data_IF_598953808838
#
_entry.id   IF_598953808838
#
_cell.length_a   1.000
_cell.length_b   1.000
_cell.length_c   1.000
_cell.angle_alpha   90.00
_cell.angle_beta   90.00
_cell.angle_gamma   90.00
#
_symmetry.space_group_name_H-M   'P 1'
#
loop_
_entity.id
_entity.type
_entity.pdbx_description
1 polymer ?
#
# COMPACT_ATOMS: atom_id res chain seq x y z
N UNK A 1 39.53 0.64 -51.61
CA UNK A 1 39.58 -0.57 -50.86
C UNK A 1 40.79 0.07 -50.26
N UNK A 2 40.38 0.66 -49.09
CA UNK A 2 41.48 0.27 -47.68
C UNK A 2 41.90 -1.03 -46.94
N UNK A 3 43.24 -1.33 -46.76
CA UNK A 3 43.85 -2.59 -46.55
C UNK A 3 43.65 -2.44 -44.79
N UNK A 4 42.83 -3.15 -44.22
CA UNK A 4 42.87 -2.87 -42.61
C UNK A 4 44.07 -2.87 -41.90
N UNK A 5 44.18 -2.27 -40.80
CA UNK A 5 45.50 -2.41 -40.17
C UNK A 5 45.30 -3.29 -39.31
N UNK A 6 46.66 -4.39 -38.87
CA UNK A 6 46.90 -5.58 -37.87
C UNK A 6 46.07 -5.70 -37.15
N UNK A 7 45.96 -3.97 -36.50
CA UNK A 7 45.02 -4.33 -35.04
C UNK A 7 43.67 -4.91 -35.11
N UNK A 8 42.79 -3.99 -36.85
CA UNK A 8 42.19 -3.65 -36.55
C UNK A 8 41.65 -5.39 -37.44
N UNK A 9 42.22 -6.44 -37.83
CA UNK A 9 42.24 -7.38 -38.34
C UNK A 9 42.15 -8.21 -37.13
N UNK A 10 42.93 -8.05 -36.22
CA UNK A 10 42.52 -8.76 -34.37
C UNK A 10 41.26 -8.66 -33.71
N UNK A 11 40.93 -7.40 -34.11
CA UNK A 11 39.54 -6.83 -33.49
C UNK A 11 38.32 -7.38 -33.84
N UNK A 12 38.61 -7.60 -35.46
CA UNK A 12 37.66 -8.18 -35.89
C UNK A 12 36.83 -9.85 -36.34
N UNK A 13 38.52 -10.46 -35.64
CA UNK A 13 38.45 -12.08 -35.29
C UNK A 13 37.72 -11.99 -34.09
N UNK A 14 38.17 -11.29 -33.22
CA UNK A 14 37.28 -11.36 -31.80
C UNK A 14 36.06 -11.11 -31.89
N UNK A 15 35.70 -9.96 -32.37
CA UNK A 15 34.15 -9.83 -32.77
C UNK A 15 33.13 -11.25 -33.54
N UNK A 16 33.72 -11.85 -34.44
CA UNK A 16 33.09 -13.06 -34.80
C UNK A 16 33.44 -14.23 -34.01
N UNK A 17 34.20 -13.98 -33.55
CA UNK A 17 34.43 -15.61 -32.11
C UNK A 17 33.32 -15.02 -31.24
N UNK A 18 33.08 -14.00 -30.96
CA UNK A 18 31.96 -13.02 -30.34
C UNK A 18 30.47 -12.97 -30.15
N UNK A 19 30.32 -12.77 -32.12
CA UNK A 19 28.59 -13.23 -32.67
C UNK A 19 28.20 -14.76 -32.64
N UNK A 20 29.48 -15.62 -32.51
CA UNK A 20 29.62 -16.88 -33.09
C UNK A 20 28.93 -17.75 -31.20
N UNK A 21 29.36 -17.13 -30.58
CA UNK A 21 29.22 -17.53 -29.11
C UNK A 21 28.03 -17.39 -28.67
N UNK A 22 27.18 -15.71 -28.65
CA UNK A 22 26.26 -15.37 -28.74
C UNK A 22 25.01 -15.75 -29.53
N UNK A 23 24.91 -16.35 -30.44
CA UNK A 23 24.32 -17.12 -31.51
C UNK A 23 24.20 -18.60 -30.73
N UNK A 24 24.83 -19.30 -30.67
CA UNK A 24 25.46 -20.19 -29.08
C UNK A 24 24.56 -20.53 -28.22
N UNK A 25 24.65 -19.36 -28.04
CA UNK A 25 23.95 -18.59 -26.16
C UNK A 25 22.31 -18.60 -26.18
N UNK A 26 21.58 -18.28 -27.47
CA UNK A 26 20.10 -17.95 -27.63
C UNK A 26 19.78 -16.53 -28.66
N UNK A 27 21.00 -15.81 -28.15
CA UNK A 27 20.61 -14.37 -28.42
C UNK A 27 19.77 -14.45 -29.70
N UNK A 28 19.35 -13.71 -29.96
CA UNK A 28 18.12 -13.37 -30.90
C UNK A 28 19.00 -12.72 -32.19
N UNK A 29 18.42 -13.07 -33.50
CA UNK A 29 19.50 -12.62 -34.55
C UNK A 29 18.96 -11.23 -34.77
N UNK A 30 18.08 -10.23 -34.37
CA UNK A 30 17.43 -9.00 -34.23
C UNK A 30 18.60 -7.98 -33.46
N UNK A 31 18.87 -8.46 -32.49
CA UNK A 31 19.96 -7.96 -31.39
C UNK A 31 21.69 -7.92 -31.97
N UNK A 32 21.78 -9.02 -32.70
CA UNK A 32 22.63 -8.91 -33.39
C UNK A 32 22.37 -8.08 -34.34
N UNK A 33 21.68 -7.59 -35.05
CA UNK A 33 21.26 -6.96 -36.16
C UNK A 33 21.86 -5.12 -35.62
N UNK A 34 20.49 -5.19 -34.76
CA UNK A 34 21.08 -3.98 -33.88
C UNK A 34 22.76 -3.27 -33.44
N UNK A 35 23.35 -4.36 -32.67
CA UNK A 35 24.83 -4.24 -32.23
C UNK A 35 25.39 -3.88 -33.87
N UNK A 36 25.65 -4.85 -34.78
CA UNK A 36 26.13 -4.19 -36.20
C UNK A 36 25.77 -2.68 -36.83
N UNK A 37 24.83 -2.42 -36.61
CA UNK A 37 24.55 -0.89 -37.48
C UNK A 37 24.84 -0.28 -36.63
N UNK A 38 24.87 -0.39 -34.88
CA UNK A 38 25.75 0.70 -33.84
C UNK A 38 27.04 0.43 -34.63
N UNK A 39 27.99 -0.36 -34.66
CA UNK A 39 29.20 -0.46 -35.18
C UNK A 39 29.56 0.34 -36.15
N UNK A 40 28.95 0.17 -37.58
CA UNK A 40 29.02 0.72 -38.75
C UNK A 40 28.63 2.04 -38.80
N UNK A 41 27.23 2.48 -37.57
CA UNK A 41 27.63 4.11 -37.75
C UNK A 41 28.55 4.68 -37.23
N UNK A 42 29.13 3.78 -36.23
CA UNK A 42 30.37 4.43 -35.36
C UNK A 42 32.13 4.76 -36.50
N UNK A 43 31.71 3.83 -37.34
CA UNK A 43 32.89 3.24 -38.12
C UNK A 43 32.30 4.83 -39.59
N UNK A 44 31.40 5.43 -39.96
CA UNK A 44 31.04 6.12 -41.10
C UNK A 44 31.51 7.36 -40.03
N UNK A 45 30.99 7.66 -38.67
CA UNK A 45 30.80 9.30 -37.91
C UNK A 45 32.19 9.25 -37.68
N UNK A 46 33.44 8.13 -37.75
CA UNK A 46 34.83 8.81 -37.79
C UNK A 46 35.50 9.59 -38.89
N UNK A 47 34.67 9.24 -39.78
CA UNK A 47 35.48 9.84 -41.06
C UNK A 47 35.11 11.36 -41.49
N UNK A 48 33.75 11.64 -40.99
CA UNK A 48 33.23 13.31 -40.68
C UNK A 48 33.75 14.07 -39.56
N UNK A 49 35.20 14.67 -39.89
CA UNK A 49 35.35 15.51 -38.68
C UNK A 49 34.77 16.60 -38.34
N UNK A 50 35.37 17.12 -37.16
CA UNK A 50 35.28 18.32 -36.35
C UNK A 50 33.71 19.10 -36.27
N UNK A 51 32.76 18.99 -37.10
CA UNK A 51 31.23 19.72 -36.47
C UNK A 51 30.51 18.28 -36.18
N UNK A 52 30.36 17.41 -36.24
CA UNK A 52 29.65 15.91 -35.71
C UNK A 52 29.89 15.45 -34.06
N UNK A 53 31.55 16.39 -33.86
CA UNK A 53 31.49 16.21 -32.46
C UNK A 53 31.16 17.57 -31.63
N UNK A 54 30.59 18.57 -32.15
CA UNK A 54 30.25 19.63 -32.15
C UNK A 54 28.91 19.65 -31.82
N UNK A 55 27.59 18.53 -32.65
CA UNK A 55 26.30 18.43 -32.64
C UNK A 55 26.26 17.51 -31.62
N UNK A 56 26.85 16.32 -31.40
CA UNK A 56 26.98 15.67 -29.92
C UNK A 56 27.11 16.20 -28.59
N UNK A 57 27.63 17.31 -28.56
CA UNK A 57 28.43 17.93 -27.65
C UNK A 57 26.86 18.71 -27.11
N UNK A 58 26.41 19.49 -27.96
CA UNK A 58 25.36 20.22 -27.80
C UNK A 58 24.21 19.63 -27.87
N UNK A 59 23.56 18.40 -28.10
CA UNK A 59 22.60 17.76 -28.18
C UNK A 59 22.99 16.87 -26.91
N UNK A 60 23.77 16.19 -26.45
CA UNK A 60 24.07 15.82 -24.58
C UNK A 60 23.88 16.77 -23.76
N UNK A 61 24.48 18.19 -24.28
CA UNK A 61 24.13 19.35 -23.21
C UNK A 61 22.96 19.74 -23.04
N UNK A 62 22.09 19.25 -24.30
CA UNK A 62 20.50 20.30 -23.96
C UNK A 62 19.61 18.76 -23.53
N UNK A 63 20.09 17.73 -23.75
CA UNK A 63 19.49 16.38 -22.76
C UNK A 63 19.43 16.36 -21.71
N UNK A 64 20.88 17.20 -21.31
CA UNK A 64 21.15 16.72 -19.73
C UNK A 64 20.47 18.40 -18.87
N UNK A 65 20.12 19.30 -19.73
CA UNK A 65 19.82 20.76 -19.26
C UNK A 65 18.01 20.61 -19.62
N UNK A 66 17.33 19.17 -20.50
CA UNK A 66 15.88 19.52 -20.21
C UNK A 66 15.54 18.31 -19.03
N UNK A 67 16.57 17.18 -19.09
CA UNK A 67 16.63 16.32 -17.61
C UNK A 67 17.19 17.47 -15.97
N UNK A 68 17.60 17.75 -15.94
CA UNK A 68 18.07 19.00 -14.90
C UNK A 68 16.75 19.79 -14.71
N UNK A 69 16.18 20.23 -15.96
CA UNK A 69 15.33 21.24 -15.69
C UNK A 69 13.69 20.61 -15.14
N UNK A 70 13.60 19.53 -15.68
CA UNK A 70 12.60 18.29 -15.77
C UNK A 70 12.41 17.52 -14.06
N UNK A 71 14.10 17.50 -13.83
CA UNK A 71 14.10 17.20 -11.69
C UNK A 71 14.10 18.37 -11.31
N UNK A 72 14.41 19.61 -11.66
CA UNK A 72 14.53 20.28 -10.62
C UNK A 72 13.01 21.22 -10.63
N UNK A 73 12.10 21.47 -11.23
CA UNK A 73 10.79 21.25 -11.00
C UNK A 73 10.28 20.09 -10.66
N UNK A 74 10.36 18.98 -10.46
CA UNK A 74 9.88 17.66 -9.81
C UNK A 74 10.23 18.08 -8.43
N UNK A 75 11.54 18.67 -8.38
CA UNK A 75 11.83 18.86 -6.56
C UNK A 75 11.03 20.18 -6.32
N UNK A 76 11.15 21.45 -6.88
CA UNK A 76 10.34 22.52 -6.35
C UNK A 76 9.36 22.39 -6.15
N UNK A 77 8.27 21.43 -7.09
CA UNK A 77 7.07 21.20 -6.49
C UNK A 77 6.47 20.37 -5.52
N UNK A 78 7.87 19.38 -5.39
CA UNK A 78 7.39 18.47 -4.33
C UNK A 78 7.22 18.75 -2.84
N UNK A 79 5.94 18.23 -1.87
CA UNK A 79 6.12 17.97 -0.90
C UNK A 79 6.80 17.59 0.00
N UNK A 80 7.80 16.90 -0.56
CA UNK A 80 8.68 16.20 0.07
C UNK A 80 9.77 15.46 -1.02
N UNK A 81 11.25 15.89 -0.67
CA UNK A 81 12.53 15.66 -1.46
C UNK A 81 12.63 13.97 -1.36
N UNK A 82 12.19 13.17 -0.34
CA UNK A 82 12.13 11.69 -0.50
C UNK A 82 11.14 11.37 -0.87
N UNK A 83 11.19 10.33 -1.77
CA UNK A 83 9.94 9.18 -2.22
C UNK A 83 9.19 8.52 -1.04
N UNK A 84 7.78 8.89 -0.94
CA UNK A 84 7.00 8.16 -0.42
C UNK A 84 6.58 6.40 -0.20
N UNK A 85 7.44 5.69 -0.02
CA UNK A 85 7.47 4.28 0.31
C UNK A 85 7.81 3.65 0.86
N UNK A 86 7.72 2.28 1.33
CA UNK A 86 7.69 1.14 1.97
C UNK A 86 9.53 1.59 2.81
N UNK A 87 10.30 1.23 1.65
CA UNK A 87 11.58 1.40 2.02
C UNK A 87 12.29 2.38 2.72
N UNK A 88 12.03 3.38 2.42
CA UNK A 88 12.04 4.94 3.18
C UNK A 88 11.49 5.20 4.37
N UNK A 89 9.86 4.16 4.81
CA UNK A 89 9.65 4.61 5.83
C UNK A 89 10.41 3.82 7.00
N UNK A 90 10.17 2.57 6.51
CA UNK A 90 11.17 1.54 7.43
C UNK A 90 12.43 1.69 7.83
N UNK A 91 12.96 2.58 7.06
CA UNK A 91 14.58 2.95 6.96
C UNK A 91 14.33 4.30 7.69
N UNK A 92 13.67 4.88 8.10
CA UNK A 92 13.50 6.35 8.74
C UNK A 92 12.63 6.39 10.26
N UNK A 93 11.53 5.18 10.17
CA UNK A 93 11.51 4.96 11.27
C UNK A 93 12.67 5.13 12.75
N UNK A 94 11.81 5.79 13.82
CA UNK A 94 12.55 5.47 15.06
C UNK A 94 12.65 4.05 15.10
N UNK A 95 13.61 3.36 16.11
CA UNK A 95 13.40 2.27 16.92
C UNK A 95 12.88 1.92 17.74
N UNK A 96 12.15 0.78 17.82
CA UNK A 96 11.17 1.05 19.21
C UNK A 96 11.53 0.52 20.25
N UNK A 97 11.76 1.19 21.59
CA UNK A 97 11.28 0.37 22.76
C UNK A 97 10.51 -0.54 23.09
N UNK A 98 11.61 -2.09 23.24
CA UNK A 98 11.30 -3.33 22.94
C UNK A 98 10.11 -3.29 24.73
N UNK A 99 10.02 -2.60 25.58
CA UNK A 99 9.48 -2.85 26.60
C UNK A 99 7.87 -2.51 26.34
N UNK A 100 7.27 -1.81 25.11
CA UNK A 100 5.80 -2.21 24.60
C UNK A 100 4.79 -3.61 24.44
N UNK A 101 6.13 -4.74 24.21
CA UNK A 101 5.88 -6.08 23.71
C UNK A 101 6.12 -6.87 24.68
N UNK A 102 7.63 -6.77 25.24
CA UNK A 102 7.77 -7.69 26.51
C UNK A 102 6.57 -8.51 27.07
N UNK A 103 6.85 -9.47 27.12
CA UNK A 103 5.97 -10.37 28.22
C UNK A 103 4.51 -10.22 27.28
N UNK A 104 4.01 -9.72 26.46
CA UNK A 104 2.76 -9.78 25.91
C UNK A 104 2.52 -10.43 24.68
N UNK A 105 1.95 -11.75 25.34
CA UNK A 105 1.35 -13.02 24.58
C UNK A 105 0.04 -12.89 23.97
N UNK A 106 -1.20 -12.19 24.55
CA UNK A 106 -2.03 -11.70 23.94
C UNK A 106 -2.77 -10.46 24.27
N UNK A 107 -4.06 -9.97 23.48
CA UNK A 107 -4.50 -9.11 23.84
C UNK A 107 -4.98 -8.61 25.28
N UNK A 108 -5.20 -7.51 25.49
CA UNK A 108 -5.92 -7.13 26.92
C UNK A 108 -7.69 -7.16 26.26
N UNK A 109 -8.07 -8.15 27.16
CA UNK A 109 -9.85 -8.29 26.55
C UNK A 109 -10.48 -6.96 27.79
N UNK A 110 -11.53 -5.91 27.31
CA UNK A 110 -12.02 -5.43 28.05
C UNK A 110 -13.62 -5.38 27.90
N UNK A 111 -14.64 -5.06 28.59
CA UNK A 111 -15.95 -5.15 28.96
C UNK A 111 -16.50 -3.96 29.90
N UNK A 112 -17.75 -3.28 28.65
CA UNK A 112 -18.21 -2.54 29.37
C UNK A 112 -17.31 -1.33 29.88
N UNK A 113 -16.84 -0.95 29.51
CA UNK A 113 -15.38 -0.39 29.63
C UNK A 113 -16.06 1.48 29.71
N UNK A 114 -15.93 2.37 30.36
CA UNK A 114 -16.51 3.71 30.88
C UNK A 114 -14.94 4.11 30.11
N UNK A 115 -15.20 5.57 29.82
CA UNK A 115 -13.91 6.52 29.08
C UNK A 115 -12.58 6.35 30.30
N UNK A 116 -12.91 6.89 31.57
CA UNK A 116 -12.30 6.87 32.86
C UNK A 116 -11.15 6.00 32.90
N UNK A 117 -12.21 4.60 32.37
CA UNK A 117 -11.38 3.29 32.89
C UNK A 117 -10.42 3.28 31.90
N UNK A 118 -10.94 3.55 30.78
CA UNK A 118 -10.12 3.15 29.60
C UNK A 118 -8.87 4.32 29.69
N UNK A 119 -8.49 5.17 29.69
CA UNK A 119 -7.93 6.09 30.08
C UNK A 119 -6.42 5.48 30.33
N UNK A 120 -6.16 4.32 31.59
CA UNK A 120 -5.21 3.86 31.81
C UNK A 120 -4.63 3.05 30.92
N UNK A 121 -5.10 2.58 29.94
CA UNK A 121 -4.86 1.53 28.20
C UNK A 121 -4.80 2.95 27.22
N UNK A 122 -5.71 3.92 26.95
CA UNK A 122 -5.33 4.45 25.68
C UNK A 122 -4.06 4.56 24.84
N UNK A 123 -2.50 4.36 25.53
CA UNK A 123 -1.64 5.34 25.32
C UNK A 123 -0.53 3.98 25.19
N UNK A 124 -0.98 2.73 25.89
CA UNK A 124 -0.07 1.79 26.10
C UNK A 124 0.66 1.10 25.05
N UNK A 125 0.51 1.40 23.66
CA UNK A 125 0.59 0.83 23.14
C UNK A 125 0.71 -0.97 22.73
N UNK A 126 -0.14 -1.45 23.68
CA UNK A 126 -0.48 -2.79 24.09
C UNK A 126 -1.52 -3.32 23.15
N UNK A 127 -2.02 -4.40 22.68
CA UNK A 127 -3.07 -4.50 21.87
C UNK A 127 -4.41 -4.66 22.87
N UNK A 128 -5.24 -3.88 21.93
CA UNK A 128 -6.94 -4.34 22.69
C UNK A 128 -8.14 -4.36 22.39
N UNK A 129 -8.72 -5.27 22.86
CA UNK A 129 -9.82 -5.91 22.56
C UNK A 129 -11.12 -4.83 23.47
N UNK A 130 -12.11 -4.29 22.99
CA UNK A 130 -13.20 -3.79 23.71
C UNK A 130 -14.35 -4.48 23.25
N UNK A 131 -15.06 -5.76 24.02
CA UNK A 131 -15.65 -7.05 23.55
C UNK A 131 -17.49 -5.90 23.48
N UNK A 132 -18.00 -5.83 22.40
CA UNK A 132 -19.77 -5.53 22.32
C UNK A 132 -19.92 -4.50 22.31
N UNK A 133 -18.68 -3.46 21.93
CA UNK A 133 -18.71 -1.68 21.98
C UNK A 133 -19.15 -0.99 21.38
N UNK A 134 -19.24 -1.55 20.13
CA UNK A 134 -20.49 -1.01 19.04
C UNK A 134 -21.19 -1.60 18.67
N UNK A 135 -22.24 -2.66 19.13
CA UNK A 135 -23.11 -3.20 19.11
C UNK A 135 -24.50 -2.75 18.70
N UNK A 136 -24.53 -1.85 19.31
CA UNK A 136 -25.78 -0.56 19.00
C UNK A 136 -25.71 0.20 17.66
N UNK A 137 -24.53 0.20 17.00
CA UNK A 137 -24.33 1.05 15.90
C UNK A 137 -25.34 0.73 14.90
N UNK A 138 -25.64 1.71 14.24
CA UNK A 138 -26.98 1.52 13.19
C UNK A 138 -26.34 0.83 11.57
N UNK A 139 -24.88 1.21 11.85
CA UNK A 139 -23.73 0.29 10.96
C UNK A 139 -24.06 -1.42 10.94
N UNK A 140 -24.13 -1.51 12.34
CA UNK A 140 -24.11 -3.41 12.05
C UNK A 140 -25.37 -4.06 11.73
N UNK A 141 -27.03 -3.10 11.06
CA UNK A 141 -27.68 -3.68 10.52
C UNK A 141 -27.56 -2.75 9.65
N UNK A 142 -27.57 -1.67 9.03
CA UNK A 142 -27.57 -1.00 7.70
C UNK A 142 -26.08 -0.99 6.97
N UNK A 143 -25.07 -1.44 7.17
CA UNK A 143 -23.71 -1.30 6.19
C UNK A 143 -23.80 -2.48 5.33
N UNK A 144 -23.60 -2.11 3.84
CA UNK A 144 -23.86 -3.40 3.16
C UNK A 144 -23.06 -2.84 1.59
N UNK A 145 -22.36 -3.88 0.71
CA UNK A 145 -21.92 -3.43 -0.34
C UNK A 145 -22.52 -2.36 -0.55
N UNK A 146 -24.39 -2.96 -1.22
CA UNK A 146 -24.96 -2.25 -1.89
C UNK A 146 -25.66 -0.46 -1.13
N UNK A 147 -25.36 0.19 0.07
CA UNK A 147 -25.15 0.87 0.47
C UNK A 147 -24.08 1.76 -0.06
N UNK A 148 -23.12 1.43 -0.13
CA UNK A 148 -21.66 2.18 0.04
C UNK A 148 -21.54 2.60 -1.80
N UNK A 149 -22.05 1.46 -2.84
CA UNK A 149 -22.28 1.64 -4.23
C UNK A 149 -23.25 2.59 -4.43
N UNK A 150 -24.50 2.98 -3.75
CA UNK A 150 -25.39 3.80 -3.83
C UNK A 150 -24.85 4.97 -3.74
N UNK A 151 -24.17 5.02 -2.58
CA UNK A 151 -23.77 6.46 -1.98
C UNK A 151 -22.78 6.89 -3.08
N UNK A 152 -21.67 5.65 -3.38
CA UNK A 152 -20.36 6.86 -4.46
C UNK A 152 -21.22 7.07 -5.46
N UNK A 153 -22.03 5.86 -5.72
CA UNK A 153 -22.92 6.36 -7.44
C UNK A 153 -23.06 7.82 -7.66
N UNK A 154 -24.00 7.86 -6.19
CA UNK A 154 -24.76 9.45 -6.16
C UNK A 154 -23.87 10.43 -5.80
N UNK A 155 -22.63 10.50 -5.27
CA UNK A 155 -22.14 11.41 -4.85
C UNK A 155 -21.21 11.94 -6.00
N UNK A 156 -21.02 12.88 -6.79
CA UNK A 156 -20.26 13.52 -7.30
C UNK A 156 -19.12 14.06 -7.27
N UNK A 157 -17.68 13.48 -7.43
CA UNK A 157 -16.39 13.34 -7.40
C UNK A 157 -15.97 12.66 -5.97
N UNK A 158 -17.11 11.51 -5.28
CA UNK A 158 -16.76 10.64 -4.46
C UNK A 158 -15.51 9.73 -4.94
N UNK A 159 -15.50 9.74 -6.50
CA UNK A 159 -14.45 8.43 -6.73
C UNK A 159 -12.97 8.92 -6.99
N UNK A 160 -13.23 10.27 -7.75
CA UNK A 160 -11.82 11.34 -8.04
C UNK A 160 -11.35 11.43 -6.53
N UNK A 161 -12.02 11.71 -5.22
CA UNK A 161 -11.38 12.26 -3.80
C UNK A 161 -10.71 10.90 -3.81
N UNK A 162 -11.27 9.59 -4.01
CA UNK A 162 -10.14 8.80 -3.54
C UNK A 162 -8.61 8.55 -4.57
N UNK A 163 -9.02 8.75 -5.54
CA UNK A 163 -7.67 9.40 -6.46
C UNK A 163 -6.73 10.38 -5.94
N UNK A 164 -7.28 11.45 -5.58
CA UNK A 164 -6.67 12.73 -5.48
C UNK A 164 -5.91 12.69 -4.20
N UNK A 165 -6.77 12.01 -2.87
CA UNK A 165 -6.58 12.47 -1.52
C UNK A 165 -6.50 11.65 -0.60
N UNK A 166 -7.54 10.17 -0.92
CA UNK A 166 -7.50 9.23 -0.05
C UNK A 166 -6.97 7.64 -1.13
N UNK A 167 -6.64 7.02 0.12
CA UNK A 167 -6.04 5.86 -0.45
C UNK A 167 -7.11 4.43 -0.78
N UNK A 168 -6.75 3.75 -1.93
CA UNK A 168 -7.39 2.58 -2.24
C UNK A 168 -6.69 1.53 -1.74
N UNK A 169 -6.77 0.54 -1.00
CA UNK A 169 -6.28 -0.60 -0.69
C UNK A 169 -6.76 -2.00 -1.17
N UNK A 170 -5.77 -2.41 -2.11
CA UNK A 170 -6.46 -3.76 -2.73
C UNK A 170 -5.76 -5.37 -2.22
N UNK A 171 -5.47 -5.31 -1.54
CA UNK A 171 -4.55 -6.71 -0.77
C UNK A 171 -4.42 -7.28 -1.93
N UNK A 172 -4.82 -8.73 -1.64
CA UNK A 172 -4.26 -9.92 -2.84
C UNK A 172 -5.69 -9.71 -3.59
N UNK A 173 -6.05 -9.02 -4.05
CA UNK A 173 -7.21 -8.87 -5.26
C UNK A 173 -6.95 -8.35 -6.53
N UNK A 174 -7.87 -8.71 -7.47
CA UNK A 174 -7.12 -8.12 -8.71
C UNK A 174 -8.56 -6.91 -9.08
N UNK A 175 -8.71 -6.07 -8.11
CA UNK A 175 -9.38 -4.85 -8.24
C UNK A 175 -8.39 -4.15 -7.64
N UNK A 176 -8.49 -2.85 -8.67
CA UNK A 176 -7.34 -1.98 -8.04
C UNK A 176 -8.02 -0.71 -8.06
N UNK A 177 -9.32 -0.32 -8.18
CA UNK A 177 -10.12 0.86 -7.80
C UNK A 177 -11.50 0.93 -7.17
N UNK A 178 -12.19 1.46 -6.51
CA UNK A 178 -13.52 1.34 -5.84
C UNK A 178 -14.70 0.97 -7.08
N UNK A 179 -14.20 2.12 -7.79
CA UNK A 179 -15.21 1.56 -9.12
C UNK A 179 -15.06 0.19 -9.92
N UNK A 180 -13.84 -0.55 -9.89
CA UNK A 180 -14.08 -2.00 -10.29
C UNK A 180 -14.78 -2.44 -9.05
N UNK A 181 -14.53 -2.11 -7.81
CA UNK A 181 -15.32 -3.08 -6.81
C UNK A 181 -16.57 -2.87 -6.73
N UNK A 182 -17.62 -2.02 -6.97
CA UNK A 182 -18.72 -1.44 -7.20
C UNK A 182 -18.96 -1.93 -8.61
N UNK A 183 -17.88 -2.68 -9.55
CA UNK A 183 -18.92 -2.59 -10.82
C UNK A 183 -18.76 -4.48 -11.49
N UNK A 184 -18.30 -5.09 -9.65
CA UNK A 184 -18.83 -6.86 -9.86
C UNK A 184 -19.75 -7.22 -10.06
N UNK A 185 -19.43 -8.36 -10.84
CA UNK A 185 -20.86 -9.12 -10.86
C UNK A 185 -21.54 -9.68 -10.13
N UNK A 186 -22.80 -9.26 -9.60
CA UNK A 186 -23.84 -9.92 -8.15
C UNK A 186 -23.00 -11.48 -7.50
N UNK A 187 -22.89 -12.19 -8.75
CA UNK A 187 -22.01 -13.46 -8.11
C UNK A 187 -20.80 -13.45 -7.27
N UNK A 188 -19.89 -12.67 -7.92
CA UNK A 188 -18.94 -12.13 -7.07
C UNK A 188 -18.86 -12.19 -6.22
N UNK A 189 -19.74 -10.36 -5.51
CA UNK A 189 -20.33 -9.51 -4.57
C UNK A 189 -20.51 -10.48 -3.87
N UNK A 190 -21.19 -11.59 -4.39
CA UNK A 190 -22.05 -12.65 -2.74
C UNK A 190 -21.06 -13.97 -3.04
N UNK A 191 -19.53 -13.89 -3.14
CA UNK A 191 -18.99 -14.85 -3.16
C UNK A 191 -19.38 -16.38 -3.60
N UNK A 192 -20.25 -16.52 -4.62
CA UNK A 192 -20.95 -17.56 -4.88
C UNK A 192 -19.77 -18.69 -5.21
N UNK A 193 -19.40 -20.10 -5.24
CA UNK A 193 -18.83 -21.09 -5.84
C UNK A 193 -18.22 -20.96 -6.69
N UNK A 194 -16.64 -21.04 -7.10
CA UNK A 194 -16.12 -20.87 -8.57
C UNK A 194 -15.89 -19.21 -8.73
N UNK A 195 -16.22 -18.35 -7.96
CA UNK A 195 -15.86 -16.79 -7.98
C UNK A 195 -14.40 -17.00 -7.16
N UNK A 196 -13.49 -15.89 -7.62
CA UNK A 196 -12.54 -15.54 -7.02
C UNK A 196 -12.87 -14.74 -5.70
N UNK A 197 -12.19 -14.99 -4.87
CA UNK A 197 -12.14 -14.22 -3.09
C UNK A 197 -12.24 -12.51 -3.50
N UNK A 198 -12.28 -11.32 -2.75
CA UNK A 198 -12.09 -10.06 -2.94
C UNK A 198 -11.92 -9.79 -1.17
N UNK A 199 -11.13 -8.81 -1.05
CA UNK A 199 -11.43 -8.08 0.13
C UNK A 199 -10.49 -6.84 -0.29
N UNK A 200 -11.02 -5.65 0.10
CA UNK A 200 -10.88 -4.32 -0.46
C UNK A 200 -10.92 -3.02 0.88
N UNK A 201 -9.98 -2.54 0.91
CA UNK A 201 -10.57 -1.13 2.34
C UNK A 201 -9.99 0.09 1.06
N UNK A 202 -10.66 1.21 1.78
CA UNK A 202 -10.78 2.43 1.26
C UNK A 202 -10.48 3.89 2.59
N UNK A 203 -10.04 5.01 2.28
CA UNK A 203 -9.93 6.21 2.93
C UNK A 203 -11.59 6.94 2.59
N UNK A 204 -12.62 6.98 3.48
CA UNK A 204 -13.11 8.04 2.66
C UNK A 204 -12.80 9.73 3.14
N UNK A 205 -12.41 9.92 2.07
CA UNK A 205 -11.85 11.63 2.54
C UNK A 205 -13.46 12.71 1.49
N UNK A 206 -13.72 12.38 0.77
CA UNK A 206 -15.29 13.09 0.79
C UNK A 206 -16.12 13.78 1.63
N UNK A 207 -16.27 14.93 1.87
CA UNK A 207 -17.47 15.54 2.89
C UNK A 207 -18.45 14.90 2.94
N UNK A 208 -19.18 15.29 2.03
CA UNK A 208 -20.49 14.59 1.83
C UNK A 208 -20.51 12.76 2.09
N UNK A 209 -19.59 11.84 1.95
CA UNK A 209 -19.49 10.67 1.58
C UNK A 209 -19.32 10.16 3.43
N UNK A 210 -18.18 11.03 4.13
CA UNK A 210 -17.81 11.31 5.46
C UNK A 210 -19.47 11.41 6.26
N UNK A 211 -20.22 12.23 6.34
CA UNK A 211 -21.24 13.16 6.54
C UNK A 211 -22.51 11.73 6.79
N UNK A 212 -22.62 11.20 5.17
CA UNK A 212 -23.61 10.34 5.37
C UNK A 212 -22.87 9.25 5.78
N UNK A 213 -21.75 8.74 5.74
CA UNK A 213 -21.50 7.04 6.77
C UNK A 213 -21.27 7.56 8.54
N UNK A 214 -20.90 8.47 8.80
CA UNK A 214 -21.63 8.86 10.23
C UNK A 214 -22.41 9.75 10.89
N UNK A 215 -23.64 9.24 10.09
CA UNK A 215 -24.83 8.91 10.40
C UNK A 215 -25.36 7.95 11.00
N UNK A 216 -24.48 6.74 10.96
CA UNK A 216 -24.67 5.18 11.35
C UNK A 216 -23.59 4.75 12.14
N UNK A 217 -22.81 5.88 12.74
CA UNK A 217 -21.70 5.30 13.83
C UNK A 217 -21.44 6.32 14.28
N UNK A 218 -20.78 6.41 15.41
CA UNK A 218 -20.14 7.65 15.77
C UNK A 218 -18.94 6.92 16.64
N UNK A 219 -17.27 7.62 16.91
CA UNK A 219 -16.41 7.11 17.68
C UNK A 219 -16.61 6.45 18.63
N UNK A 220 -15.84 4.94 19.48
CA UNK A 220 -16.25 4.06 20.27
C UNK A 220 -16.27 4.94 21.02
N UNK A 221 -17.04 5.35 22.74
CA UNK A 221 -17.63 6.75 23.24
C UNK A 221 -16.32 5.95 24.78
N UNK A 222 -15.67 5.30 24.82
CA UNK A 222 -15.14 4.74 25.65
C UNK A 222 -13.09 5.57 25.31
N UNK A 223 -13.20 5.81 24.02
CA UNK A 223 -12.14 6.95 24.07
C UNK A 223 -11.91 8.11 24.41
N UNK A 224 -10.62 8.32 24.66
CA UNK A 224 -10.49 9.88 25.52
C UNK A 224 -11.18 10.82 24.67
N UNK A 225 -11.33 12.04 25.71
CA UNK A 225 -11.98 13.45 25.60
C UNK A 225 -11.09 13.85 24.98
N UNK A 226 -9.75 13.76 25.51
CA UNK A 226 -8.67 15.00 24.82
C UNK A 226 -7.94 13.90 23.16
N UNK A 227 -8.92 13.13 23.09
CA UNK A 227 -7.99 12.81 21.73
C UNK A 227 -8.97 13.78 20.31
N UNK A 228 -7.69 13.63 19.13
CA UNK A 228 -7.97 14.30 18.06
C UNK A 228 -8.59 12.64 16.93
N UNK A 229 -9.10 13.30 16.42
CA UNK A 229 -9.99 12.52 15.31
C UNK A 229 -9.19 13.12 14.06
N UNK A 230 -8.61 12.09 12.51
CA UNK A 230 -8.48 12.40 11.43
C UNK A 230 -10.06 12.91 10.69
N UNK A 231 -9.84 13.78 9.59
CA UNK A 231 -11.00 14.11 9.02
C UNK A 231 -11.48 12.71 7.94
N UNK A 232 -10.49 11.28 7.86
CA UNK A 232 -10.38 10.28 7.11
C UNK A 232 -10.82 9.14 8.09
N UNK A 233 -11.76 8.39 7.66
CA UNK A 233 -12.42 7.04 7.96
C UNK A 233 -11.99 5.96 7.07
N UNK A 234 -11.68 4.76 7.13
CA UNK A 234 -11.48 3.56 6.48
C UNK A 234 -12.47 2.89 6.65
N UNK A 235 -12.75 1.97 5.51
CA UNK A 235 -13.64 1.09 5.31
C UNK A 235 -13.09 -0.25 4.88
N UNK A 236 -13.27 -1.31 5.26
CA UNK A 236 -12.72 -2.57 5.01
C UNK A 236 -14.15 -3.21 4.79
N UNK A 237 -13.88 -4.39 3.54
CA UNK A 237 -14.70 -5.03 3.27
C UNK A 237 -14.42 -6.28 2.36
N UNK A 238 -15.08 -7.22 2.60
CA UNK A 238 -15.10 -8.87 1.45
C UNK A 238 -15.04 -9.75 2.43
N UNK A 239 -14.22 -11.18 1.57
CA UNK A 239 -14.32 -12.73 2.23
C UNK A 239 -12.92 -13.21 1.71
N UNK A 240 -13.02 -13.88 2.59
CA UNK A 240 -12.17 -15.00 2.93
C UNK A 240 -10.27 -14.18 2.85
N UNK A 241 -9.81 -12.90 2.06
CA UNK A 241 -8.57 -12.85 2.54
C UNK A 241 -7.96 -12.11 3.58
N UNK A 242 -8.31 -10.97 3.65
CA UNK A 242 -7.88 -10.35 4.68
C UNK A 242 -6.65 -9.25 4.49
N UNK A 243 -6.26 -8.40 4.89
CA UNK A 243 -4.63 -7.61 5.01
C UNK A 243 -3.53 -8.65 5.57
N UNK A 244 -2.64 -8.21 4.66
CA UNK A 244 -1.19 -8.59 4.60
C UNK A 244 -0.81 -8.60 5.74
N UNK A 245 0.63 -8.89 6.32
CA UNK A 245 1.23 -8.57 7.71
C UNK A 245 2.18 -7.15 7.16
N UNK A 246 1.86 -6.40 7.64
CA UNK A 246 2.52 -4.87 7.55
C UNK A 246 2.27 -3.85 8.94
N UNK A 247 3.16 -2.52 9.00
CA UNK A 247 2.94 -1.24 9.41
C UNK A 247 1.93 -0.31 8.58
N UNK A 248 1.56 0.26 9.66
CA UNK A 248 0.97 1.43 9.15
C UNK A 248 1.56 2.80 9.68
N UNK A 249 1.74 3.60 8.39
CA UNK A 249 2.75 4.73 8.54
C UNK A 249 1.86 5.85 8.49
N UNK A 250 0.84 6.02 9.81
CA UNK A 250 0.18 6.88 10.60
C UNK A 250 0.50 7.27 11.74
N UNK A 251 0.23 8.88 12.00
CA UNK A 251 0.50 9.43 13.33
C UNK A 251 -0.10 9.29 14.65
N UNK A 252 -1.05 8.61 14.30
CA UNK A 252 -1.87 8.25 15.62
C UNK A 252 -2.04 6.83 16.05
N UNK A 253 -2.48 5.98 16.86
CA UNK A 253 -3.01 5.27 16.91
C UNK A 253 -4.36 5.09 16.61
N UNK A 254 -4.55 3.75 16.40
CA UNK A 254 -5.91 3.04 15.61
C UNK A 254 -7.00 2.30 16.35
N UNK A 255 -7.95 1.96 15.72
CA UNK A 255 -9.40 1.66 16.56
C UNK A 255 -10.42 1.09 14.99
N UNK A 256 -10.43 -0.12 15.28
CA UNK A 256 -10.85 -0.36 14.16
C UNK A 256 -12.30 -1.43 14.71
N UNK A 257 -13.99 -1.00 14.57
CA UNK A 257 -14.47 -1.57 14.63
C UNK A 257 -15.23 -2.72 13.85
N UNK A 258 -15.09 -3.89 14.23
CA UNK A 258 -15.98 -5.06 13.56
C UNK A 258 -17.19 -5.34 13.61
N UNK A 259 -18.00 -4.76 12.09
CA UNK A 259 -19.44 -3.96 12.10
C UNK A 259 -20.04 -5.50 11.60
N UNK A 260 -19.52 -6.42 10.98
CA UNK A 260 -19.92 -7.40 10.40
C UNK A 260 -18.91 -8.59 10.04
N UNK A 261 -19.28 -9.88 10.59
CA UNK A 261 -18.61 -11.04 10.64
C UNK A 261 -17.37 -10.95 11.39
N UNK A 262 -16.76 -11.96 11.09
CA UNK A 262 -15.63 -12.18 12.24
C UNK A 262 -13.77 -12.14 11.65
N UNK A 263 -13.30 -11.90 12.18
CA UNK A 263 -11.53 -11.68 11.68
C UNK A 263 -10.58 -12.17 12.97
N UNK A 264 -9.98 -13.24 12.26
CA UNK A 264 -8.34 -13.22 12.91
C UNK A 264 -7.28 -12.35 12.95
N UNK A 265 -7.03 -11.74 13.62
CA UNK A 265 -5.87 -10.80 13.78
C UNK A 265 -4.48 -11.71 14.08
N UNK A 266 -3.49 -10.95 13.40
CA UNK A 266 -2.22 -12.11 13.65
C UNK A 266 -1.11 -10.83 13.59
N UNK A 267 -1.09 -10.68 14.95
CA UNK A 267 0.34 -9.34 14.82
C UNK A 267 1.44 -9.75 15.63
N UNK A 268 2.50 -8.98 14.79
CA UNK A 268 4.19 -9.51 15.39
C UNK A 268 4.94 -7.89 15.81
N UNK A 269 5.77 -8.67 16.70
CA UNK A 269 6.75 -7.18 16.75
C UNK A 269 7.45 -6.61 15.66
N UNK A 270 8.08 -5.43 16.04
CA UNK A 270 8.59 -4.81 14.97
C UNK A 270 10.31 -5.50 14.92
N UNK A 271 10.80 -5.42 13.94
CA UNK A 271 12.16 -6.69 13.74
C UNK A 271 13.52 -6.76 15.11
N UNK A 272 13.58 -5.42 15.57
CA UNK A 272 14.38 -4.97 16.02
C UNK A 272 13.99 -5.61 17.61
N UNK A 273 12.71 -6.11 17.60
CA UNK A 273 12.60 -6.80 19.16
C UNK A 273 11.74 -8.04 19.20
N UNK A 274 11.70 -8.96 17.98
CA UNK A 274 11.49 -10.07 17.36
C UNK A 274 12.00 -11.46 18.78
N UNK A 275 13.55 -10.80 19.36
CA UNK A 275 14.16 -11.93 20.54
C UNK A 275 13.97 -11.21 21.40
N UNK A 276 12.97 -10.57 21.74
CA UNK A 276 12.43 -10.43 23.09
C UNK A 276 10.77 -10.67 23.41
N UNK A 277 10.38 -10.48 22.22
CA UNK A 277 8.53 -10.22 22.12
C UNK A 277 8.18 -11.24 21.30
N UNK A 278 6.99 -11.51 21.36
CA UNK A 278 6.35 -13.06 20.60
C UNK A 278 4.80 -12.58 19.58
N UNK A 279 4.95 -13.29 18.58
CA UNK A 279 3.76 -13.29 17.72
C UNK A 279 2.69 -13.81 18.51
N UNK A 280 1.46 -13.08 18.03
CA UNK A 280 0.43 -14.23 18.41
C UNK A 280 -0.97 -13.78 17.83
N UNK A 281 -1.65 -14.86 17.86
CA UNK A 281 -3.30 -14.60 17.20
C UNK A 281 -4.35 -14.38 18.08
N UNK A 282 -5.36 -13.32 17.56
CA UNK A 282 -6.42 -13.41 18.28
C UNK A 282 -7.76 -13.16 17.57
N UNK A 283 -8.90 -13.39 17.88
CA UNK A 283 -10.07 -13.22 17.24
C UNK A 283 -10.89 -12.12 17.65
N UNK A 284 -11.95 -11.85 16.73
CA UNK A 284 -12.67 -10.40 16.74
C UNK A 284 -13.88 -11.06 16.31
N UNK A 285 -14.70 -10.60 17.18
CA UNK A 285 -16.23 -10.85 16.36
C UNK A 285 -16.85 -9.62 16.48
N UNK A 286 -18.23 -9.60 15.26
CA UNK A 286 -18.94 -8.51 15.05
C UNK A 286 -19.25 -7.66 16.33
N UNK A 287 -19.68 -6.50 16.46
CA UNK A 287 -19.62 -6.15 17.71
C UNK A 287 -18.73 -5.22 18.29
N UNK A 288 -17.37 -5.99 18.81
CA UNK A 288 -15.79 -5.35 18.73
C UNK A 288 -15.32 -4.26 18.69
N UNK A 289 -14.15 -3.46 19.41
CA UNK A 289 -13.53 -2.81 18.95
C UNK A 289 -12.08 -3.33 19.29
N UNK A 290 -11.19 -3.15 18.02
CA UNK A 290 -9.84 -4.02 18.33
C UNK A 290 -8.74 -2.45 18.54
N UNK A 291 -8.28 -2.12 19.36
CA UNK A 291 -6.85 -0.92 19.36
C UNK A 291 -5.76 -1.33 19.17
N UNK A 292 -5.08 -1.04 18.40
CA UNK A 292 -3.83 -0.82 17.98
C UNK A 292 -2.70 0.04 17.77
N UNK A 293 -1.67 -0.14 18.26
CA UNK A 293 -0.27 0.69 17.86
C UNK A 293 0.11 0.16 16.38
N UNK A 294 -0.15 0.31 15.36
CA UNK A 294 -0.37 -0.28 13.89
C UNK A 294 1.49 0.37 13.26
N UNK A 295 2.03 1.50 14.06
CA UNK A 295 3.17 1.77 13.91
C UNK A 295 4.82 1.35 14.19
N UNK A 296 4.34 0.02 15.62
CA UNK A 296 5.46 -0.56 15.85
C UNK A 296 4.72 -2.19 16.25
N UNK A 297 3.67 -2.44 15.99
CA UNK A 297 2.90 -3.77 15.73
C UNK A 297 2.44 -4.02 14.20
N UNK A 298 3.44 -5.14 13.81
CA UNK A 298 2.67 -6.03 12.14
C UNK A 298 1.67 -6.31 12.70
N UNK A 299 1.05 -6.21 11.76
CA UNK A 299 -0.46 -7.28 11.86
C UNK A 299 -0.70 -7.05 10.55
N UNK A 300 -1.74 -8.69 10.22
CA UNK A 300 -2.70 -9.02 9.32
C UNK A 300 -3.68 -9.84 9.73
N UNK A 301 -4.30 -9.89 8.69
CA UNK A 301 -6.11 -10.58 9.48
C UNK A 301 -6.28 -11.50 8.11
N UNK A 302 -7.24 -12.44 8.63
CA UNK A 302 -7.91 -13.62 8.08
C UNK A 302 -9.30 -13.04 8.63
N UNK A 303 -10.07 -13.57 7.16
CA UNK A 303 -11.31 -13.72 7.38
C UNK A 303 -11.99 -15.62 7.19
N UNK A 304 -12.35 -16.14 8.22
CA UNK A 304 -12.98 -17.01 7.97
C UNK A 304 -13.70 -17.89 6.28
N UNK A 305 -13.44 -18.51 5.63
CA UNK A 305 -14.00 -19.08 4.49
C UNK A 305 -15.45 -19.09 4.31
N UNK A 306 -15.83 -18.50 3.33
CA UNK A 306 -17.49 -17.77 3.10
C UNK A 306 -17.50 -17.24 3.74
N UNK A 307 -16.86 -16.38 4.80
CA UNK A 307 -17.67 -15.42 5.68
C UNK A 307 -17.52 -14.09 5.04
N UNK A 308 -18.25 -13.01 5.37
CA UNK A 308 -18.34 -11.80 4.46
C UNK A 308 -17.68 -10.65 6.01
N UNK A 309 -17.06 -10.07 6.06
CA UNK A 309 -16.55 -8.96 7.02
C UNK A 309 -16.74 -7.75 6.58
N UNK A 310 -16.85 -7.17 7.70
CA UNK A 310 -17.14 -5.14 7.50
C UNK A 310 -16.24 -4.91 8.53
N UNK A 311 -15.61 -3.68 8.37
CA UNK A 311 -15.09 -2.94 9.36
C UNK A 311 -15.29 -1.21 8.76
N UNK A 312 -14.95 -0.85 10.49
CA UNK A 312 -14.72 0.59 9.85
C UNK A 312 -13.51 1.33 10.83
N UNK A 313 -12.38 1.39 10.50
CA UNK A 313 -11.48 2.07 10.99
C UNK A 313 -10.70 3.53 11.13
N UNK A 314 -10.33 4.14 12.42
CA UNK A 314 -10.22 5.20 12.49
C UNK A 314 -9.07 5.99 12.97
N UNK A 315 -8.11 6.81 13.23
CA UNK A 315 -7.20 7.07 14.11
C UNK A 315 -7.36 8.13 15.40
N UNK A 316 -6.98 7.64 16.38
CA UNK A 316 -6.98 8.66 18.07
C UNK A 316 -5.51 8.36 18.57
N UNK A 317 -5.32 9.95 19.17
CA UNK A 317 -4.21 10.22 19.47
C UNK A 317 -4.38 11.65 20.07
#
# INVERSE_FOLDING_TARGET
>A
MQKLTREQKKIKKKLRILQKSAIESGINGVLLQQLNYIYNYKQETANNGSNKKLIVIVVTCFIAVVISFSFANSIIGARCLLPSNYFVWEATRPLADCAYCANVTKPIVLRNITRREFAKYAYSSRPIIVKNAISDWRASREFSYDLFKRLYERTAGSYESLEDGCQFLNFKTDLFTLKEVFSMPEDRVRNKPGQKPWYVGWGNCHPDILAAVRQYYSPPTFLPDDAEFPATENIFFGYEIGAVMHLDYIPRLMWQGQVKGNKTWSIAPVLECDHICQKFDFYVEAGDVVLLDTRIWYHATSIPKGQFSMTVQSEYG
#
